data_IF_916610321236
#
_entry.id   IF_916610321236
#
_cell.length_a   1.000
_cell.length_b   1.000
_cell.length_c   1.000
_cell.angle_alpha   90.00
_cell.angle_beta   90.00
_cell.angle_gamma   90.00
#
_symmetry.space_group_name_H-M   'P 1'
#
loop_
_entity.id
_entity.type
_entity.pdbx_description
1 polymer ?
#
# COMPACT_ATOMS: atom_id res chain seq x y z
N UNK A 1 -10.48 0.33 9.83
CA UNK A 1 -9.48 -0.63 9.08
C UNK A 1 -8.67 -1.85 9.15
N UNK A 2 -8.82 -2.76 8.90
CA UNK A 2 -8.62 -4.18 9.64
C UNK A 2 -6.71 -4.10 9.89
N UNK A 3 -6.15 -3.82 8.62
CA UNK A 3 -4.58 -3.74 9.49
C UNK A 3 -4.01 -3.07 10.20
N UNK A 4 -4.89 -1.36 10.51
CA UNK A 4 -4.40 -0.86 11.98
C UNK A 4 -4.70 -1.82 12.87
N UNK A 5 -5.51 -2.67 13.13
CA UNK A 5 -5.29 -3.37 14.40
C UNK A 5 -3.62 -4.09 15.05
N UNK A 6 -2.99 -4.52 13.66
CA UNK A 6 -1.61 -5.42 13.96
C UNK A 6 -0.40 -4.02 14.50
N UNK A 7 -0.11 -4.77 15.78
CA UNK A 7 0.48 -4.38 16.60
C UNK A 7 1.69 -3.61 16.07
N UNK A 8 2.25 -4.40 15.55
CA UNK A 8 3.53 -3.62 14.41
C UNK A 8 3.75 -2.30 13.41
N UNK A 9 2.14 -2.28 13.25
CA UNK A 9 2.27 -1.48 11.90
C UNK A 9 1.63 -0.09 12.85
N UNK A 10 2.17 1.24 12.27
CA UNK A 10 2.66 2.54 12.62
C UNK A 10 0.97 2.81 12.05
N UNK A 11 1.16 2.95 10.44
CA UNK A 11 0.28 3.44 9.46
C UNK A 11 -0.50 2.49 8.28
N UNK A 12 -1.77 2.79 7.86
CA UNK A 12 -1.75 1.90 6.85
C UNK A 12 -3.14 2.63 6.07
N UNK A 13 -2.50 3.50 5.02
CA UNK A 13 -3.55 3.77 4.27
C UNK A 13 -3.74 3.40 2.75
N UNK A 14 -4.88 2.82 2.63
CA UNK A 14 -5.44 2.51 1.23
C UNK A 14 -5.77 3.04 -0.01
N UNK A 15 -5.09 2.99 -1.19
CA UNK A 15 -5.66 3.41 -2.29
C UNK A 15 -5.38 3.04 -3.59
N UNK A 16 -6.26 3.61 -4.21
CA UNK A 16 -6.03 3.07 -4.97
C UNK A 16 -5.07 3.19 -6.59
N UNK A 17 -4.84 2.22 -7.26
CA UNK A 17 -3.73 2.49 -8.23
C UNK A 17 -4.05 1.83 -9.10
N UNK A 18 -3.74 2.55 -10.95
CA UNK A 18 -4.15 1.61 -12.27
C UNK A 18 -3.79 0.47 -12.39
N UNK A 19 -4.59 -0.25 -12.97
CA UNK A 19 -4.25 -1.88 -13.15
C UNK A 19 -4.52 -1.74 -14.57
N UNK A 20 -4.04 -2.48 -15.78
CA UNK A 20 -4.54 -2.89 -16.92
C UNK A 20 -5.45 -3.70 -16.88
N UNK A 21 -5.31 -4.72 -16.27
CA UNK A 21 -6.24 -5.67 -16.07
C UNK A 21 -7.53 -5.42 -15.63
N UNK A 22 -7.47 -5.03 -14.60
CA UNK A 22 -8.82 -4.48 -13.31
C UNK A 22 -9.04 -3.12 -13.37
N UNK A 23 -8.73 -2.33 -13.97
CA UNK A 23 -8.77 -0.56 -14.16
C UNK A 23 -8.33 0.07 -12.86
N UNK A 24 -8.47 -0.71 -11.65
CA UNK A 24 -8.03 -0.18 -10.26
C UNK A 24 -7.52 -1.41 -9.53
N UNK A 25 -6.63 -1.01 -8.54
CA UNK A 25 -6.53 -2.34 -7.38
C UNK A 25 -6.25 -1.54 -6.31
N UNK A 26 -6.75 -1.92 -5.09
CA UNK A 26 -6.12 -1.45 -3.57
C UNK A 26 -4.72 -1.89 -3.27
N UNK A 27 -4.23 -0.84 -3.16
CA UNK A 27 -2.65 -0.66 -2.37
C UNK A 27 -2.39 -0.26 -1.49
N UNK A 28 -2.21 -1.33 -0.41
CA UNK A 28 -1.80 -0.60 1.12
C UNK A 28 -0.42 -0.40 1.32
N UNK A 29 -0.29 0.99 1.30
CA UNK A 29 1.50 1.60 1.58
C UNK A 29 1.16 1.31 3.20
N UNK A 30 2.48 0.22 3.96
CA UNK A 30 2.29 0.42 5.65
C UNK A 30 3.72 0.49 5.71
N UNK A 31 3.43 1.29 6.96
CA UNK A 31 4.58 1.87 7.44
C UNK A 31 4.19 1.01 9.04
N UNK A 32 5.50 1.01 9.13
CA UNK A 32 5.88 -0.23 10.45
C UNK A 32 6.84 0.86 11.28
N UNK A 33 6.46 0.18 12.53
CA UNK A 33 6.59 0.87 13.38
C UNK A 33 7.84 0.96 14.21
N UNK A 34 8.88 2.00 14.40
CA UNK A 34 10.59 2.19 14.26
C UNK A 34 11.02 0.45 15.35
N UNK A 35 11.43 -0.11 14.62
CA UNK A 35 12.58 -1.40 15.33
C UNK A 35 11.87 -2.32 15.11
N UNK A 36 10.95 -2.25 14.29
CA UNK A 36 9.62 -3.55 14.02
C UNK A 36 10.02 -4.13 12.61
N UNK A 37 9.75 -5.36 12.20
CA UNK A 37 9.73 -5.87 11.00
C UNK A 37 8.12 -6.23 10.57
N UNK A 38 8.59 -6.27 9.54
CA UNK A 38 6.71 -7.34 8.59
C UNK A 38 7.06 -7.01 7.31
N UNK A 39 7.10 -8.61 7.02
CA UNK A 39 7.01 -9.16 5.48
C UNK A 39 6.54 -9.27 5.39
N UNK A 40 5.57 -9.18 3.17
CA UNK A 40 4.42 -9.78 3.18
C UNK A 40 3.87 -11.24 3.75
N UNK A 41 4.20 -11.82 3.68
CA UNK A 41 3.96 -13.12 4.32
C UNK A 41 3.56 -12.65 5.41
N UNK A 42 3.67 -12.03 6.72
CA UNK A 42 3.27 -11.66 7.82
C UNK A 42 1.80 -10.88 7.31
N UNK A 43 1.63 -9.94 6.69
CA UNK A 43 0.78 -9.31 6.29
C UNK A 43 -0.41 -10.20 5.96
N UNK A 44 -0.15 -11.20 5.02
CA UNK A 44 -0.98 -12.23 3.73
C UNK A 44 -1.34 -12.96 5.03
N UNK A 45 -0.47 -13.47 6.07
CA UNK A 45 -1.09 -14.60 7.39
C UNK A 45 -1.88 -13.36 8.31
N UNK A 46 -2.18 -12.57 8.02
CA UNK A 46 -2.60 -11.49 9.29
C UNK A 46 -4.18 -11.69 8.29
N UNK A 47 -3.88 -11.11 7.15
CA UNK A 47 -5.33 -10.68 6.63
C UNK A 47 -5.93 -11.90 6.13
N UNK A 48 -5.39 -12.86 6.61
CA UNK A 48 -5.90 -14.62 6.60
C UNK A 48 -7.65 -14.60 6.43
N UNK A 49 -7.97 -14.22 7.73
CA UNK A 49 -9.03 -14.15 8.36
C UNK A 49 -10.31 -12.99 7.43
N UNK A 50 -10.03 -12.35 6.72
CA UNK A 50 -10.76 -11.39 5.51
C UNK A 50 -10.62 -12.82 4.85
N UNK A 51 -11.98 -12.22 3.72
CA UNK A 51 -12.39 -12.81 2.37
C UNK A 51 -10.87 -11.86 1.53
N UNK A 52 -11.07 -13.07 0.56
CA UNK A 52 -9.95 -12.41 -0.71
C UNK A 52 -10.70 -10.48 -1.31
N UNK A 53 -11.53 -10.31 -1.38
CA UNK A 53 -11.62 -9.16 -1.85
C UNK A 53 -11.74 -8.23 -1.05
N UNK A 54 -11.74 -8.46 -0.09
CA UNK A 54 -11.31 -7.47 1.01
C UNK A 54 -9.90 -6.98 1.52
N UNK A 55 -9.32 -8.21 0.70
CA UNK A 55 -7.54 -8.32 1.00
C UNK A 55 -6.95 -7.20 0.60
N UNK A 56 -5.82 -6.33 0.62
CA UNK A 56 -5.53 -5.62 -0.52
C UNK A 56 -4.66 -6.36 -1.60
N UNK A 57 -4.80 -5.51 -2.93
CA UNK A 57 -3.82 -6.70 -3.95
C UNK A 57 -2.84 -6.23 -3.85
N UNK A 58 -2.21 -4.99 -3.43
CA UNK A 58 -0.84 -4.71 -3.36
C UNK A 58 -0.45 -4.49 -1.94
N UNK A 59 1.03 -4.84 -1.85
CA UNK A 59 1.51 -4.41 -0.17
C UNK A 59 3.04 -3.46 -0.83
N UNK A 60 3.11 -2.09 -0.58
CA UNK A 60 4.17 -1.38 -0.26
C UNK A 60 4.60 -1.07 0.95
N UNK A 61 5.56 -1.48 1.16
CA UNK A 61 6.32 -0.97 2.57
C UNK A 61 7.24 0.35 2.80
N UNK A 62 6.69 1.30 3.12
CA UNK A 62 7.14 3.01 3.08
C UNK A 62 6.62 3.73 4.13
N UNK A 63 7.51 4.71 4.12
CA UNK A 63 7.24 5.63 5.45
C UNK A 63 6.08 5.98 4.38
N UNK A 64 4.50 6.72 5.37
CA UNK A 64 4.09 7.24 4.94
C UNK A 64 4.00 9.01 5.07
N UNK A 65 4.13 9.57 4.07
CA UNK A 65 4.06 11.18 4.38
C UNK A 65 2.84 11.76 4.50
N UNK A 66 3.24 13.04 5.91
CA UNK A 66 1.92 13.63 6.16
C UNK A 66 2.41 15.00 6.10
N UNK A 67 1.46 15.68 6.28
CA UNK A 67 1.02 17.29 5.96
C UNK A 67 2.23 17.79 6.91
N UNK A 68 1.92 19.33 7.43
CA UNK A 68 2.14 19.75 8.51
C UNK A 68 1.42 19.53 9.90
N UNK A 69 -0.05 19.70 9.84
CA UNK A 69 -1.02 19.03 10.58
C UNK A 69 -0.96 17.38 10.88
N UNK A 70 0.06 16.80 10.42
CA UNK A 70 0.01 15.20 10.88
C UNK A 70 -0.84 14.65 10.15
N UNK A 71 -2.02 15.05 8.98
CA UNK A 71 -2.81 14.45 8.35
C UNK A 71 -2.09 13.39 7.03
N UNK A 72 -2.70 11.99 6.93
CA UNK A 72 -2.30 11.64 5.73
C UNK A 72 -2.94 11.69 4.50
N UNK A 73 -2.04 12.57 3.26
CA UNK A 73 -3.03 12.90 2.13
C UNK A 73 -2.67 11.62 1.10
N UNK A 74 -4.24 11.34 0.98
CA UNK A 74 -4.45 10.29 0.12
C UNK A 74 -4.09 10.28 -1.84
N UNK A 75 -4.54 11.80 -1.92
CA UNK A 75 -4.07 12.15 -3.01
C UNK A 75 -2.72 12.45 -3.59
N UNK A 76 -2.05 12.79 -2.72
CA UNK A 76 -0.67 12.00 -2.84
C UNK A 76 0.27 11.42 -2.90
N UNK A 77 0.01 10.31 -2.26
CA UNK A 77 0.36 8.94 -2.33
C UNK A 77 -0.34 8.36 -3.34
N UNK A 78 -0.99 8.54 -4.12
CA UNK A 78 -1.61 7.81 -5.23
C UNK A 78 -0.88 8.40 -6.61
N UNK A 79 -0.45 9.98 -6.28
CA UNK A 79 0.13 10.80 -7.58
C UNK A 79 1.66 10.04 -7.51
N UNK A 80 2.39 9.57 -6.37
CA UNK A 80 3.97 8.93 -6.30
C UNK A 80 3.88 7.75 -6.93
N UNK A 81 3.06 6.81 -6.19
CA UNK A 81 3.01 5.36 -6.87
C UNK A 81 2.22 5.40 -7.62
N UNK A 82 1.04 5.91 -8.17
CA UNK A 82 0.43 5.46 -9.69
C UNK A 82 1.74 6.30 -10.93
N UNK A 83 2.51 7.11 -10.62
CA UNK A 83 3.57 7.43 -11.46
C UNK A 83 4.66 6.43 -11.28
N UNK A 84 5.66 5.67 -10.61
CA UNK A 84 6.10 5.04 -10.58
C UNK A 84 5.85 4.01 -11.54
N UNK A 85 4.60 2.99 -10.71
CA UNK A 85 3.77 2.33 -11.77
C UNK A 85 3.85 2.46 -13.12
N UNK A 86 3.49 3.76 -13.84
CA UNK A 86 3.67 4.26 -15.31
C UNK A 86 5.07 3.89 -15.75
N UNK A 87 5.64 4.61 -14.82
CA UNK A 87 7.35 4.22 -15.27
C UNK A 87 7.84 2.92 -15.33
N UNK A 88 7.46 1.98 -14.32
CA UNK A 88 7.67 0.25 -14.31
C UNK A 88 7.34 0.21 -15.85
N UNK A 89 5.67 0.29 -15.87
CA UNK A 89 5.69 -0.04 -17.11
C UNK A 89 5.82 0.43 -18.60
N UNK A 90 6.50 1.86 -18.81
CA UNK A 90 7.61 1.87 -19.99
C UNK A 90 8.95 1.14 -20.22
N UNK A 91 9.06 1.21 -18.81
CA UNK A 91 10.54 0.45 -19.00
C UNK A 91 10.26 -0.89 -19.62
N UNK A 92 9.03 -1.66 -19.20
CA UNK A 92 8.85 -2.75 -19.84
C UNK A 92 8.52 -3.15 -21.21
N UNK A 93 8.20 -2.46 -21.70
CA UNK A 93 8.05 -2.44 -23.29
C UNK A 93 9.11 -1.48 -23.95
N UNK A 94 9.63 -0.92 -23.34
CA UNK A 94 11.42 -0.55 -24.00
C UNK A 94 11.90 -2.14 -23.98
N UNK A 95 11.80 -2.84 -23.27
CA UNK A 95 12.30 -4.12 -22.97
C UNK A 95 12.28 -4.88 -24.04
#
# INVERSE_FOLDING_TARGET
DFLRKHDKIKDVPVIGLPDARLGEIAAAIIEVKDGEELTEDDINDFCYELPRYKRPRKLIFAKVPRNPTGKIEKPKLREMYCGESLVASQNEIKK
#
